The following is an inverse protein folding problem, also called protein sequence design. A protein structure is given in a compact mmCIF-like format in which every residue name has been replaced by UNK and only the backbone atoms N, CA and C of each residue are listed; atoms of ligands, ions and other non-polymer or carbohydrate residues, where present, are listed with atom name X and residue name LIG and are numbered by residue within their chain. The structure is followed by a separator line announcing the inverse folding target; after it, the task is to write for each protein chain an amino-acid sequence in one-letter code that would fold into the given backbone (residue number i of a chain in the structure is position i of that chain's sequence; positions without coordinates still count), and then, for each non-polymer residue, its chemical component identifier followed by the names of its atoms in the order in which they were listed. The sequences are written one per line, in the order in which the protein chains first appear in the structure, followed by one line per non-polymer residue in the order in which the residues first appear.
data_IF_777616012189
#
_entry.id   IF_777616012189
#
_cell.length_a   1.000
_cell.length_b   1.000
_cell.length_c   1.000
_cell.angle_alpha   90.00
_cell.angle_beta   90.00
_cell.angle_gamma   90.00
#
_symmetry.space_group_name_H-M   'P 1'
#
loop_
_entity.id
_entity.type
_entity.pdbx_description
1 polymer ?
#
# COMPACT_ATOMS: atom_id res chain seq x y z
N UNK A 1 34.41 18.21 17.29
CA UNK A 1 34.72 17.99 18.80
C UNK A 1 34.93 16.66 19.57
N UNK A 2 35.84 15.95 20.43
CA UNK A 2 35.85 15.11 20.55
C UNK A 2 34.60 14.37 21.27
N UNK A 3 34.12 13.13 21.63
CA UNK A 3 33.00 12.56 22.16
C UNK A 3 32.54 13.06 23.67
N UNK A 4 34.11 12.65 24.55
CA UNK A 4 34.41 12.87 25.66
C UNK A 4 34.56 14.34 26.50
N UNK A 5 34.16 15.02 25.15
CA UNK A 5 34.44 16.27 25.72
C UNK A 5 33.31 17.18 25.96
N UNK A 6 32.51 16.66 24.36
CA UNK A 6 30.85 17.08 24.65
C UNK A 6 29.84 16.29 25.78
N UNK A 7 30.24 15.44 26.05
CA UNK A 7 29.56 14.60 27.40
C UNK A 7 29.70 15.77 28.43
N UNK A 8 30.84 15.78 28.50
CA UNK A 8 31.21 16.48 29.98
C UNK A 8 30.76 18.30 30.16
N UNK A 9 30.69 18.99 29.12
CA UNK A 9 29.90 20.33 28.98
C UNK A 9 28.63 20.20 28.99
N UNK A 10 28.04 19.08 28.45
CA UNK A 10 26.59 18.77 28.46
C UNK A 10 25.91 18.67 30.38
N UNK A 11 26.86 17.54 30.51
CA UNK A 11 26.53 17.08 32.37
C UNK A 11 26.50 18.48 32.99
N UNK A 12 27.65 19.35 32.40
CA UNK A 12 28.04 20.78 33.54
C UNK A 12 26.65 21.76 33.27
N UNK A 13 25.94 21.81 32.24
CA UNK A 13 25.46 22.78 31.91
C UNK A 13 24.09 22.03 32.73
N UNK A 14 23.54 20.52 32.65
CA UNK A 14 22.19 20.06 33.15
C UNK A 14 22.24 19.51 34.31
N UNK A 15 23.61 19.56 35.44
CA UNK A 15 23.69 19.38 36.61
C UNK A 15 23.46 17.96 36.75
N UNK A 16 23.18 16.70 36.10
CA UNK A 16 23.34 15.19 36.60
C UNK A 16 21.56 15.08 36.73
N UNK A 17 20.54 16.20 36.13
CA UNK A 17 19.34 16.06 35.82
C UNK A 17 19.22 15.26 34.68
N UNK A 18 19.50 14.21 33.99
CA UNK A 18 19.32 13.84 32.66
C UNK A 18 19.92 12.88 32.54
N UNK A 19 19.63 11.56 32.26
CA UNK A 19 20.49 10.62 31.25
C UNK A 19 20.29 11.05 29.61
N UNK A 20 21.22 11.17 29.01
CA UNK A 20 22.14 11.90 27.64
C UNK A 20 22.32 10.33 27.21
N UNK A 21 21.44 9.75 26.37
CA UNK A 21 22.03 8.65 25.44
C UNK A 21 22.40 8.89 24.40
N UNK A 22 22.81 7.77 23.45
CA UNK A 22 23.78 8.39 22.16
C UNK A 22 23.10 8.69 21.42
N UNK A 23 21.88 8.13 21.26
CA UNK A 23 20.76 9.07 20.13
C UNK A 23 20.36 10.61 20.19
N UNK A 24 20.29 10.74 21.56
CA UNK A 24 20.61 12.63 21.58
C UNK A 24 21.19 12.93 21.37
N UNK A 25 22.67 12.44 21.28
CA UNK A 25 23.63 13.41 20.93
C UNK A 25 24.14 13.01 19.55
N UNK A 26 23.59 11.90 18.77
CA UNK A 26 23.48 11.96 17.11
C UNK A 26 22.40 12.68 16.37
N UNK A 27 21.49 13.08 17.13
CA UNK A 27 20.18 14.20 17.05
C UNK A 27 21.01 15.90 17.10
N UNK A 28 22.08 16.04 18.11
CA UNK A 28 22.45 17.08 18.48
C UNK A 28 23.58 17.42 17.11
N UNK A 29 24.61 16.40 16.72
CA UNK A 29 25.44 16.46 15.92
C UNK A 29 24.72 16.50 14.17
N UNK A 30 23.57 15.86 13.82
CA UNK A 30 22.78 16.24 12.71
C UNK A 30 22.56 17.25 12.45
N UNK A 31 22.26 18.16 14.09
CA UNK A 31 21.92 19.57 13.89
C UNK A 31 23.11 20.83 13.44
N UNK A 32 24.09 20.30 13.63
CA UNK A 32 25.44 21.20 13.32
C UNK A 32 26.48 20.90 12.20
N UNK A 33 25.66 20.52 11.09
CA UNK A 33 26.35 20.17 9.47
C UNK A 33 26.21 21.35 8.61
N UNK A 34 26.92 21.97 8.21
CA UNK A 34 27.29 23.36 7.51
C UNK A 34 26.52 22.98 6.18
N UNK A 35 25.64 23.58 6.03
CA UNK A 35 25.06 24.41 4.66
C UNK A 35 23.29 25.07 4.87
N UNK A 36 23.48 26.25 5.32
CA UNK A 36 22.70 27.00 5.44
C UNK A 36 21.25 27.02 6.12
N UNK A 37 21.74 27.63 7.76
CA UNK A 37 21.20 26.93 9.07
C UNK A 37 19.69 26.75 9.17
N UNK A 38 19.05 25.47 8.71
CA UNK A 38 17.93 25.53 9.10
C UNK A 38 17.57 24.87 11.02
N UNK A 39 17.97 26.00 11.69
CA UNK A 39 17.19 26.16 13.11
C UNK A 39 16.04 25.32 12.94
N UNK A 40 15.86 23.82 13.03
CA UNK A 40 14.57 22.99 13.23
C UNK A 40 14.72 22.69 14.73
N UNK A 41 13.51 23.44 15.03
CA UNK A 41 12.87 23.34 16.61
C UNK A 41 11.89 22.33 16.87
N UNK A 42 11.97 21.42 17.83
CA UNK A 42 11.08 20.41 18.16
C UNK A 42 10.11 20.96 19.22
N UNK A 43 8.90 20.70 19.00
CA UNK A 43 7.74 20.83 19.84
C UNK A 43 7.77 19.37 20.49
N UNK A 44 7.66 19.27 21.51
CA UNK A 44 7.20 17.82 22.51
C UNK A 44 5.63 18.39 23.62
N UNK A 45 5.16 17.73 23.49
CA UNK A 45 3.50 17.80 24.52
C UNK A 45 3.73 15.90 25.46
N UNK A 46 3.46 16.46 26.70
CA UNK A 46 3.14 15.94 27.59
C UNK A 46 2.57 15.62 28.51
N UNK A 47 1.54 16.42 28.09
CA UNK A 47 0.29 16.68 28.78
C UNK A 47 -0.96 16.73 28.08
N UNK A 48 -1.98 17.18 28.63
CA UNK A 48 -3.22 17.17 28.16
C UNK A 48 -3.73 18.45 27.28
N UNK A 49 -3.56 18.61 25.92
CA UNK A 49 -3.88 19.87 25.35
C UNK A 49 -5.09 19.81 24.75
N UNK A 50 -5.80 21.11 24.17
CA UNK A 50 -7.26 21.06 23.79
C UNK A 50 -7.13 21.79 22.19
N UNK A 51 -6.04 22.41 21.98
CA UNK A 51 -5.30 22.74 20.57
C UNK A 51 -4.82 21.82 20.01
N UNK A 52 -4.45 22.09 18.75
CA UNK A 52 -3.78 21.77 17.93
C UNK A 52 -2.32 21.43 18.12
N UNK A 53 -1.34 20.63 17.81
CA UNK A 53 0.22 20.37 18.33
C UNK A 53 0.87 20.84 16.90
N UNK A 54 1.39 22.09 16.30
CA UNK A 54 1.88 22.04 15.09
C UNK A 54 3.63 22.44 15.56
N UNK A 55 4.17 21.95 13.64
CA UNK A 55 5.28 22.23 13.68
C UNK A 55 5.61 22.83 12.80
N UNK A 56 6.45 24.08 12.37
CA UNK A 56 6.49 24.89 10.79
C UNK A 56 7.98 24.81 10.75
N UNK A 57 8.37 24.41 9.14
CA UNK A 57 9.36 25.02 8.62
C UNK A 57 10.48 23.93 8.63
N UNK A 58 10.20 23.13 8.57
CA UNK A 58 11.22 21.84 8.86
C UNK A 58 11.44 21.23 10.54
N UNK A 59 10.18 21.60 10.93
CA UNK A 59 10.42 21.65 12.78
C UNK A 59 9.81 20.63 12.99
N UNK A 60 9.94 19.72 14.23
CA UNK A 60 9.79 18.42 14.51
C UNK A 60 8.50 18.70 15.43
N UNK A 61 7.59 17.42 15.39
CA UNK A 61 6.64 17.58 16.10
C UNK A 61 6.48 16.27 17.17
N UNK A 62 6.64 15.94 18.46
CA UNK A 62 6.65 14.71 18.91
C UNK A 62 5.23 15.17 20.44
N UNK A 63 4.82 14.00 20.39
CA UNK A 63 3.56 13.55 21.49
C UNK A 63 3.95 12.43 21.99
N UNK A 64 4.23 12.65 23.25
CA UNK A 64 5.03 11.87 24.32
C UNK A 64 4.29 10.90 24.78
N UNK A 65 4.45 9.84 25.35
CA UNK A 65 3.46 8.61 25.65
C UNK A 65 2.11 9.34 26.93
N UNK A 66 2.38 10.27 27.39
CA UNK A 66 1.66 10.75 28.31
C UNK A 66 0.69 11.88 28.17
N UNK A 67 0.99 12.09 26.31
CA UNK A 67 0.79 13.66 26.16
C UNK A 67 -0.87 13.00 25.34
N UNK A 68 -1.82 14.25 25.62
CA UNK A 68 -3.04 13.81 25.34
C UNK A 68 -3.65 15.19 24.25
N UNK A 69 -3.64 14.73 23.15
CA UNK A 69 -4.24 15.99 21.97
C UNK A 69 -5.84 16.10 21.90
N UNK A 70 -6.54 16.76 21.91
CA UNK A 70 -8.23 16.83 22.17
C UNK A 70 -8.69 18.18 21.25
N UNK A 71 -8.42 18.00 20.15
CA UNK A 71 -8.63 19.03 19.42
C UNK A 71 -9.96 18.77 18.39
N UNK A 72 -10.74 19.99 18.07
CA UNK A 72 -12.31 20.07 17.48
C UNK A 72 -11.44 20.90 16.46
N UNK A 73 -10.73 20.81 14.96
CA UNK A 73 -10.66 21.67 14.09
C UNK A 73 -10.03 20.76 13.19
N UNK A 74 -9.31 21.13 11.84
CA UNK A 74 -9.06 20.31 11.19
C UNK A 74 -7.76 19.25 10.85
N UNK A 75 -6.43 19.84 11.85
CA UNK A 75 -5.40 18.99 12.44
C UNK A 75 -5.25 18.36 13.66
N UNK A 76 -5.39 17.53 14.40
CA UNK A 76 -4.63 17.24 15.53
C UNK A 76 -3.61 17.38 15.88
N UNK A 77 -2.89 16.71 14.80
CA UNK A 77 -1.27 16.81 15.00
C UNK A 77 -0.57 16.98 13.86
N UNK A 78 0.22 18.28 13.24
CA UNK A 78 0.92 18.64 12.11
C UNK A 78 2.07 18.88 11.95
N UNK A 79 3.04 18.68 11.52
CA UNK A 79 4.39 19.52 10.42
C UNK A 79 4.33 19.83 9.63
N UNK A 80 4.42 20.76 8.80
CA UNK A 80 4.80 21.86 7.75
C UNK A 80 5.92 21.79 7.28
N UNK A 81 6.47 21.71 6.09
CA UNK A 81 7.77 22.00 5.61
C UNK A 81 7.90 22.87 4.41
N UNK A 82 7.53 24.19 4.09
CA UNK A 82 7.37 24.82 2.98
C UNK A 82 8.63 25.85 2.16
N UNK A 83 9.02 25.55 1.54
CA UNK A 83 9.94 26.61 0.79
C UNK A 83 10.38 26.85 -0.51
N UNK A 84 9.91 28.16 -0.95
CA UNK A 84 10.59 29.06 -2.88
C UNK A 84 11.50 29.30 -2.76
N UNK A 85 12.45 29.05 -3.55
CA UNK A 85 13.64 29.66 -3.91
C UNK A 85 13.80 30.23 -5.29
N UNK A 86 14.24 31.39 -5.96
CA UNK A 86 14.21 31.73 -6.92
C UNK A 86 15.27 32.15 -7.79
N UNK A 87 16.37 31.25 -7.16
CA UNK A 87 17.66 31.22 -8.10
C UNK A 87 18.78 30.11 -7.64
N UNK A 88 18.91 28.98 -8.42
CA UNK A 88 20.40 28.30 -8.46
C UNK A 88 20.69 27.21 -7.22
N UNK A 89 19.60 27.53 -6.36
CA UNK A 89 19.61 26.53 -5.09
C UNK A 89 19.07 25.38 -4.73
N UNK A 90 19.95 24.77 -3.92
CA UNK A 90 19.20 23.25 -3.56
C UNK A 90 18.44 23.37 -2.41
N UNK A 91 16.66 23.28 -2.62
CA UNK A 91 16.55 23.52 -1.59
C UNK A 91 15.90 21.76 -0.78
N UNK A 92 15.81 21.62 -0.15
CA UNK A 92 15.89 20.80 0.91
C UNK A 92 14.79 20.88 2.32
N UNK A 93 13.52 20.03 1.88
CA UNK A 93 12.56 20.16 3.05
C UNK A 93 12.27 19.45 4.15
N UNK A 94 12.24 18.52 5.10
CA UNK A 94 12.00 17.95 5.83
C UNK A 94 10.54 18.14 6.93
N UNK A 95 9.71 17.29 6.84
CA UNK A 95 8.27 17.11 7.47
C UNK A 95 8.71 16.02 8.57
N UNK A 96 8.37 16.17 10.20
CA UNK A 96 8.36 15.12 10.78
C UNK A 96 7.84 14.92 11.43
N UNK A 97 6.72 14.25 12.07
CA UNK A 97 5.68 13.79 13.48
C UNK A 97 5.74 12.65 14.06
N UNK A 98 5.94 12.60 15.09
CA UNK A 98 6.23 11.43 15.68
C UNK A 98 5.10 11.36 17.32
N UNK A 99 4.13 10.08 16.92
CA UNK A 99 3.02 10.26 17.94
C UNK A 99 3.17 9.01 19.06
N UNK A 100 3.40 8.81 20.29
CA UNK A 100 3.63 7.77 21.34
C UNK A 100 2.52 8.30 22.16
N UNK A 101 1.80 9.10 22.25
CA UNK A 101 0.52 9.59 23.20
C UNK A 101 -0.82 9.03 22.58
N UNK A 102 -2.16 9.87 23.34
CA UNK A 102 -3.38 10.31 22.32
C UNK A 102 -3.75 11.03 21.58
N UNK A 103 -4.12 11.06 20.58
CA UNK A 103 -5.34 12.04 19.59
C UNK A 103 -6.19 11.85 19.51
N UNK A 104 -6.95 12.24 19.72
CA UNK A 104 -8.19 12.16 19.41
C UNK A 104 -9.07 14.00 18.83
N UNK A 105 -9.26 13.40 17.35
CA UNK A 105 -9.66 15.00 16.43
C UNK A 105 -10.82 14.22 15.80
N UNK A 106 -11.77 15.05 15.89
CA UNK A 106 -13.09 15.41 14.53
C UNK A 106 -12.69 16.13 13.56
N UNK A 107 -11.58 16.88 13.00
CA UNK A 107 -11.51 17.74 12.08
C UNK A 107 -11.18 16.91 10.82
N UNK A 108 -10.61 16.85 10.17
CA UNK A 108 -10.02 16.24 8.68
C UNK A 108 -8.81 15.26 9.26
N UNK A 109 -7.90 15.29 9.58
CA UNK A 109 -6.63 14.75 9.67
C UNK A 109 -6.63 14.78 11.36
N UNK A 110 -6.37 13.48 11.65
CA UNK A 110 -5.84 12.72 13.57
C UNK A 110 -4.47 13.40 13.20
N UNK A 111 -3.52 12.39 12.68
CA UNK A 111 -2.03 13.34 12.57
C UNK A 111 -1.71 13.53 11.21
N UNK A 112 -1.09 14.76 10.66
CA UNK A 112 -0.63 15.42 9.39
C UNK A 112 0.78 16.02 9.44
N UNK A 113 1.50 15.05 8.19
CA UNK A 113 2.81 15.83 7.75
C UNK A 113 2.47 16.10 6.28
N UNK A 114 3.49 17.18 6.17
CA UNK A 114 3.74 17.65 4.41
C UNK A 114 5.02 18.66 4.39
N UNK A 115 5.31 18.24 3.20
CA UNK A 115 6.57 19.15 2.99
C UNK A 115 6.54 19.32 1.48
N UNK A 116 6.90 20.56 1.05
CA UNK A 116 7.10 20.83 -0.42
C UNK A 116 7.91 22.22 -0.93
N UNK A 117 8.67 21.34 -1.63
CA UNK A 117 10.24 21.81 -2.10
C UNK A 117 9.80 22.53 -3.66
N UNK A 118 10.11 24.18 -3.83
CA UNK A 118 9.92 24.67 -4.93
C UNK A 118 10.74 25.52 -5.68
N UNK A 119 11.23 24.95 -6.95
CA UNK A 119 12.73 25.52 -6.83
C UNK A 119 12.75 26.01 -8.41
N UNK A 120 13.16 27.79 -8.34
CA UNK A 120 13.12 28.01 -9.76
C UNK A 120 15.04 28.29 -10.54
N UNK A 121 14.93 27.87 -12.07
CA UNK A 121 16.22 28.77 -12.66
C UNK A 121 17.39 27.98 -12.07
N UNK A 122 17.32 26.29 -12.81
CA UNK A 122 17.96 25.24 -12.61
C UNK A 122 18.06 25.11 -11.28
N UNK A 123 17.06 25.47 -10.17
CA UNK A 123 17.45 24.94 -9.00
C UNK A 123 17.06 23.49 -9.03
N UNK A 124 17.39 22.60 -7.53
CA UNK A 124 17.15 21.11 -7.48
C UNK A 124 15.94 21.61 -6.55
N UNK A 125 14.94 20.65 -6.29
CA UNK A 125 13.85 20.54 -5.60
C UNK A 125 13.97 19.38 -4.42
N UNK A 126 14.29 19.18 -3.45
CA UNK A 126 14.20 18.27 -2.07
C UNK A 126 13.23 18.15 -1.50
N UNK A 127 11.82 17.40 -1.34
CA UNK A 127 10.83 17.42 -0.14
C UNK A 127 10.75 15.75 0.96
N UNK A 128 11.15 15.70 1.63
CA UNK A 128 10.72 14.51 2.69
C UNK A 128 10.27 14.93 3.85
N UNK A 129 9.17 13.68 4.46
CA UNK A 129 8.26 13.51 4.63
C UNK A 129 8.19 12.50 5.37
N UNK A 130 8.56 12.01 6.97
CA UNK A 130 8.47 11.59 7.85
C UNK A 130 7.31 11.15 9.08
N UNK A 131 6.49 10.64 8.96
CA UNK A 131 5.39 10.86 9.79
C UNK A 131 5.59 8.86 10.86
N UNK A 132 5.49 8.73 12.03
CA UNK A 132 5.33 7.50 12.62
C UNK A 132 3.98 7.95 13.86
N UNK A 133 3.28 6.86 13.91
CA UNK A 133 2.75 6.73 14.86
C UNK A 133 2.87 5.29 15.62
N UNK A 134 2.97 5.61 17.08
CA UNK A 134 3.57 4.28 18.51
C UNK A 134 1.88 4.82 19.00
N UNK A 135 1.47 5.44 19.54
CA UNK A 135 0.29 5.98 19.84
C UNK A 135 -1.04 5.23 19.48
N UNK A 136 -2.45 6.21 19.72
CA UNK A 136 -3.86 5.57 19.39
C UNK A 136 -3.85 7.29 18.93
N UNK A 137 -4.45 6.90 17.85
CA UNK A 137 -5.46 7.88 17.14
C UNK A 137 -6.18 7.73 16.90
N UNK A 138 -7.88 8.69 17.49
CA UNK A 138 -9.09 8.44 17.21
C UNK A 138 -9.56 9.58 16.48
N UNK A 139 -10.05 9.58 14.97
CA UNK A 139 -10.33 10.47 14.17
C UNK A 139 -11.62 10.26 13.27
N UNK A 140 -12.93 11.69 13.29
CA UNK A 140 -13.36 11.23 12.72
C UNK A 140 -13.39 12.45 11.17
N UNK A 141 -12.89 12.80 11.24
CA UNK A 141 -12.81 13.34 9.28
C UNK A 141 -11.88 12.32 8.83
N UNK A 142 -11.41 12.91 7.41
CA UNK A 142 -10.70 12.20 5.99
C UNK A 142 -9.80 11.16 6.35
N UNK A 143 -8.43 10.98 7.57
CA UNK A 143 -7.93 11.17 7.02
C UNK A 143 -7.54 10.53 9.01
N UNK A 144 -7.31 9.20 9.06
CA UNK A 144 -6.70 8.67 10.50
C UNK A 144 -5.33 9.61 10.55
N UNK A 145 -4.09 8.85 9.98
CA UNK A 145 -3.04 9.41 9.39
C UNK A 145 -2.61 9.81 8.32
N UNK A 146 -2.76 11.37 7.57
CA UNK A 146 -2.47 11.81 6.51
C UNK A 146 -0.89 12.32 6.50
N UNK A 147 -0.40 11.86 5.07
CA UNK A 147 1.02 12.64 4.32
C UNK A 147 0.79 13.22 3.08
N UNK A 148 1.69 14.31 2.88
CA UNK A 148 1.89 14.36 1.57
C UNK A 148 3.15 15.14 1.17
N UNK A 149 3.87 15.42 0.33
CA UNK A 149 5.18 15.45 -0.03
C UNK A 149 5.04 16.29 -1.62
N UNK A 150 5.12 17.22 -1.98
CA UNK A 150 5.72 18.09 -3.39
C UNK A 150 6.80 18.60 -3.29
N UNK A 151 7.57 18.14 -4.62
CA UNK A 151 8.60 18.93 -4.82
C UNK A 151 8.48 19.15 -6.72
N UNK A 152 8.48 20.45 -6.90
CA UNK A 152 8.46 21.03 -8.04
C UNK A 152 9.55 21.96 -8.66
N UNK A 153 10.23 21.76 -9.53
CA UNK A 153 11.29 22.31 -10.30
C UNK A 153 11.12 22.85 -11.66
N UNK A 154 11.51 24.18 -12.21
CA UNK A 154 11.52 24.82 -13.24
C UNK A 154 13.02 24.92 -14.13
N UNK A 155 12.69 25.48 -15.26
CA UNK A 155 14.07 25.43 -15.87
C UNK A 155 15.26 24.67 -16.37
N UNK A 156 15.00 23.12 -16.17
CA UNK A 156 15.57 21.98 -16.02
C UNK A 156 16.27 21.79 -14.94
N UNK A 157 15.67 22.24 -13.43
CA UNK A 157 15.47 21.44 -12.18
C UNK A 157 14.91 20.20 -12.07
N UNK A 158 15.70 19.70 -11.05
CA UNK A 158 15.27 17.84 -10.54
C UNK A 158 14.79 18.25 -9.45
N UNK A 159 14.03 16.89 -9.56
CA UNK A 159 13.21 17.22 -7.83
C UNK A 159 12.77 15.54 -7.58
N UNK A 160 12.92 15.43 -6.47
CA UNK A 160 13.11 14.17 -5.52
C UNK A 160 11.71 14.58 -4.53
N UNK A 161 11.12 13.86 -4.33
CA UNK A 161 9.96 13.41 -2.97
C UNK A 161 9.96 12.37 -2.94
N UNK A 162 9.94 12.42 -1.33
CA UNK A 162 10.00 10.63 -0.66
C UNK A 162 9.47 11.36 0.56
N UNK A 163 8.26 10.12 0.57
CA UNK A 163 7.37 10.26 1.77
C UNK A 163 7.75 8.49 2.61
N UNK A 164 7.38 8.68 3.70
CA UNK A 164 7.35 7.77 4.86
C UNK A 164 6.74 8.05 5.60
N UNK A 165 5.58 6.88 5.79
CA UNK A 165 4.48 6.95 6.97
C UNK A 165 4.69 5.50 7.66
N UNK A 166 4.96 5.28 9.01
CA UNK A 166 4.57 4.09 9.58
C UNK A 166 3.54 4.14 10.40
N UNK A 167 3.06 3.42 11.21
CA UNK A 167 1.87 2.97 11.69
C UNK A 167 2.31 1.73 12.52
N UNK A 168 2.87 2.18 14.20
CA UNK A 168 3.23 0.43 15.10
C UNK A 168 1.88 1.01 16.21
N UNK A 169 1.38 1.71 16.43
CA UNK A 169 0.09 2.37 17.31
C UNK A 169 -1.19 1.92 16.44
N UNK A 170 -2.52 2.24 17.47
CA UNK A 170 -3.48 1.91 17.09
C UNK A 170 -4.51 3.09 15.97
N UNK A 171 -4.94 2.79 15.20
CA UNK A 171 -5.55 4.48 14.13
C UNK A 171 -7.27 3.40 14.29
N UNK A 172 -8.29 4.53 14.63
CA UNK A 172 -9.29 4.51 14.65
C UNK A 172 -10.13 5.81 14.03
N UNK A 173 -10.28 5.44 12.42
CA UNK A 173 -10.64 6.86 11.44
C UNK A 173 -12.25 6.30 11.38
N UNK A 174 -12.76 7.44 11.11
CA UNK A 174 -14.41 7.47 10.48
C UNK A 174 -14.94 8.20 9.71
N UNK A 175 -13.63 8.72 8.68
CA UNK A 175 -13.16 9.33 7.06
C UNK A 175 -12.98 8.24 6.27
N UNK A 176 -12.29 8.52 4.92
CA UNK A 176 -12.10 8.07 3.84
C UNK A 176 -10.86 7.08 4.11
N UNK A 177 -9.66 7.40 4.58
CA UNK A 177 -8.63 6.97 4.91
C UNK A 177 -8.24 6.55 6.28
N UNK A 178 -7.69 5.45 6.84
CA UNK A 178 -7.04 5.06 7.83
C UNK A 178 -5.63 5.33 8.04
N UNK A 179 -4.88 5.16 6.95
CA UNK A 179 -3.78 5.40 6.57
C UNK A 179 -3.47 5.92 5.10
N UNK A 180 -3.37 7.26 4.99
CA UNK A 180 -3.20 7.84 3.54
C UNK A 180 -2.11 8.72 3.02
N UNK A 181 -0.95 8.11 2.00
CA UNK A 181 0.06 8.56 1.65
C UNK A 181 -0.18 8.75 0.48
N UNK A 182 0.82 10.31 0.11
CA UNK A 182 0.62 10.88 -1.14
C UNK A 182 2.52 11.83 -1.44
N UNK A 183 2.54 11.29 -2.62
CA UNK A 183 3.87 11.56 -3.06
C UNK A 183 3.84 12.49 -4.32
N UNK A 184 3.90 13.34 -4.75
CA UNK A 184 4.40 14.08 -5.84
C UNK A 184 5.24 14.66 -6.71
N UNK A 185 6.05 14.59 -7.55
CA UNK A 185 7.04 15.54 -8.33
C UNK A 185 6.83 16.41 -9.29
N UNK A 186 6.80 17.30 -9.93
CA UNK A 186 7.21 17.86 -11.22
C UNK A 186 8.63 18.40 -11.41
N UNK A 187 8.65 18.01 -13.05
CA UNK A 187 10.17 18.75 -12.79
C UNK A 187 10.38 19.41 -14.55
N UNK A 188 10.37 20.88 -15.15
CA UNK A 188 9.92 21.25 -16.18
C UNK A 188 11.48 21.25 -16.95
N UNK A 189 11.28 21.20 -18.61
CA UNK A 189 12.33 22.06 -19.57
C UNK A 189 13.60 20.80 -19.21
N UNK A 190 13.26 19.56 -19.39
CA UNK A 190 14.43 18.92 -19.67
C UNK A 190 14.93 18.14 -17.73
N UNK A 191 14.21 18.73 -16.67
CA UNK A 191 14.83 18.24 -15.43
C UNK A 191 13.93 16.39 -15.72
N UNK A 192 14.82 15.88 -14.34
CA UNK A 192 13.97 14.89 -13.44
C UNK A 192 13.06 14.64 -12.87
N UNK A 193 12.36 14.29 -12.58
CA UNK A 193 11.00 14.04 -11.20
C UNK A 193 11.09 12.49 -11.11
N UNK A 194 11.75 12.39 -9.52
CA UNK A 194 11.58 11.23 -8.82
C UNK A 194 10.80 10.97 -7.39
N UNK A 195 9.53 10.53 -7.91
CA UNK A 195 8.69 10.54 -6.64
C UNK A 195 8.91 9.20 -5.89
N UNK A 196 8.81 9.17 -4.23
CA UNK A 196 9.01 7.95 -3.84
C UNK A 196 8.03 7.71 -2.50
N UNK A 197 7.15 6.43 -2.22
CA UNK A 197 6.08 6.49 -1.15
C UNK A 197 6.36 5.08 -1.03
N UNK A 198 6.72 5.17 1.11
CA UNK A 198 6.70 4.17 1.23
C UNK A 198 5.72 4.42 2.77
N UNK A 199 4.92 3.13 2.69
CA UNK A 199 3.93 3.32 3.92
C UNK A 199 4.01 1.70 4.44
N UNK A 200 3.88 1.55 6.08
CA UNK A 200 4.04 0.59 6.58
C UNK A 200 3.10 0.43 7.84
N UNK A 201 1.98 -0.47 8.16
CA UNK A 201 1.70 -0.71 9.16
C UNK A 201 1.66 -1.70 10.21
N UNK A 202 2.50 -1.98 11.30
CA UNK A 202 2.89 -2.70 12.57
C UNK A 202 1.89 -3.06 13.13
N UNK A 203 1.03 -1.77 13.12
CA UNK A 203 -0.26 -2.15 14.47
C UNK A 203 -1.33 -2.34 13.88
N UNK A 204 -2.32 -1.60 14.38
CA UNK A 204 -4.11 -1.84 14.06
C UNK A 204 -4.94 -0.82 13.91
N UNK A 205 -5.40 -1.17 12.25
CA UNK A 205 -5.77 -0.23 11.62
C UNK A 205 -7.71 -0.36 11.57
N UNK A 206 -8.09 0.21 12.15
CA UNK A 206 -9.77 0.41 11.75
C UNK A 206 -10.22 1.37 11.24
N UNK A 207 -10.53 1.68 10.07
CA UNK A 207 -10.83 2.15 9.06
C UNK A 207 -12.72 2.07 8.61
N UNK A 208 -13.28 3.23 8.97
CA UNK A 208 -14.89 3.37 8.36
C UNK A 208 -15.16 3.78 7.07
N UNK A 209 -14.71 4.34 6.16
CA UNK A 209 -14.45 4.82 5.09
C UNK A 209 -13.66 3.76 3.88
N UNK A 210 -13.31 4.62 2.51
CA UNK A 210 -12.79 3.69 1.77
C UNK A 210 -12.09 3.19 1.51
N UNK A 211 -10.54 3.37 2.18
CA UNK A 211 -9.35 2.85 1.97
C UNK A 211 -8.79 2.80 3.34
N UNK A 212 -8.86 1.39 3.96
CA UNK A 212 -7.74 0.69 5.26
C UNK A 212 -6.66 1.47 5.18
N UNK A 213 -5.66 1.49 3.50
CA UNK A 213 -4.49 1.66 4.10
C UNK A 213 -4.22 2.43 2.25
N UNK A 214 -3.99 3.35 2.01
CA UNK A 214 -4.04 4.06 0.53
C UNK A 214 -1.96 4.68 0.36
N UNK A 215 -1.72 4.00 -1.11
CA UNK A 215 -0.40 4.78 -0.66
C UNK A 215 0.11 5.68 -2.33
N UNK A 216 0.13 6.42 -2.35
CA UNK A 216 0.01 6.75 -4.15
C UNK A 216 1.61 7.39 -4.12
N UNK A 217 2.44 7.57 -5.37
CA UNK A 217 3.50 8.16 -5.82
C UNK A 217 3.17 8.55 -7.15
N UNK A 218 2.99 9.89 -7.55
CA UNK A 218 3.33 10.58 -9.13
C UNK A 218 4.77 11.72 -9.50
N UNK A 219 5.12 10.81 -10.56
CA UNK A 219 6.03 11.97 -11.22
C UNK A 219 5.98 12.30 -12.52
N UNK A 220 6.17 14.02 -12.65
CA UNK A 220 5.82 14.10 -13.83
C UNK A 220 7.44 14.99 -14.25
N UNK A 221 7.62 14.59 -15.51
CA UNK A 221 8.85 15.60 -16.42
C UNK A 221 8.51 15.59 -17.77
N UNK A 222 8.68 16.89 -18.42
CA UNK A 222 8.19 17.60 -19.57
C UNK A 222 9.79 17.28 -20.41
N UNK A 223 9.64 17.79 -21.97
CA UNK A 223 10.31 17.28 -22.68
C UNK A 223 10.94 16.24 -22.33
N UNK A 224 12.44 15.98 -22.95
CA UNK A 224 13.42 14.95 -22.96
C UNK A 224 13.77 14.08 -21.38
N UNK A 225 12.79 15.21 -20.56
CA UNK A 225 12.64 15.07 -18.44
C UNK A 225 12.61 13.30 -18.50
N UNK A 226 12.80 12.67 -17.50
CA UNK A 226 12.86 11.99 -16.84
C UNK A 226 12.00 11.78 -15.44
N UNK A 227 10.62 10.73 -15.81
CA UNK A 227 10.10 10.35 -14.70
C UNK A 227 9.92 9.19 -13.87
N UNK A 228 10.41 8.93 -12.52
CA UNK A 228 10.38 7.61 -11.75
C UNK A 228 9.25 7.91 -10.76
N UNK A 229 8.60 7.03 -10.87
CA UNK A 229 7.45 7.03 -9.59
C UNK A 229 7.66 5.33 -9.09
N UNK A 230 7.54 5.45 -7.91
CA UNK A 230 7.86 4.31 -6.95
C UNK A 230 6.95 4.01 -5.83
N UNK A 231 5.89 3.43 -5.36
CA UNK A 231 5.68 3.10 -4.29
C UNK A 231 5.62 1.63 -3.73
N UNK A 232 5.93 1.78 -2.37
CA UNK A 232 5.57 0.55 -1.57
C UNK A 232 5.39 0.60 -0.73
N UNK A 233 3.82 -0.22 -0.11
CA UNK A 233 3.09 -0.44 0.60
C UNK A 233 3.51 -2.00 1.63
N UNK A 234 3.15 -2.16 3.00
CA UNK A 234 3.86 -3.34 3.37
C UNK A 234 2.57 -3.81 4.89
N UNK A 235 1.65 -4.26 5.05
CA UNK A 235 0.87 -4.82 6.50
C UNK A 235 1.75 -5.80 6.92
N UNK A 236 2.51 -5.95 7.92
CA UNK A 236 2.20 -6.36 8.98
C UNK A 236 1.63 -6.94 10.45
N UNK A 237 0.54 -5.90 10.43
CA UNK A 237 -0.24 -5.73 11.69
C UNK A 237 -1.62 -6.48 11.01
N UNK A 238 -3.04 -5.48 11.52
CA UNK A 238 -3.98 -5.87 11.51
C UNK A 238 -4.95 -4.32 10.83
N UNK A 239 -5.27 -4.54 9.46
CA UNK A 239 -6.12 -3.99 8.99
C UNK A 239 -7.63 -4.18 8.73
N UNK A 240 -8.79 -3.63 9.65
CA UNK A 240 -9.90 -3.89 9.72
C UNK A 240 -10.43 -2.39 9.12
N UNK A 241 -11.00 -2.92 7.59
CA UNK A 241 -11.61 -1.56 6.85
C UNK A 241 -13.14 -1.97 6.66
N UNK A 242 -14.08 -1.05 6.78
CA UNK A 242 -15.42 -1.01 6.11
C UNK A 242 -15.59 -0.96 5.12
N UNK A 243 -15.07 0.33 4.13
CA UNK A 243 -15.20 0.88 3.20
C UNK A 243 -15.14 -0.09 1.79
N UNK A 244 -14.18 0.24 1.04
CA UNK A 244 -14.23 -0.63 -0.50
C UNK A 244 -12.79 -1.48 -0.72
N UNK A 245 -11.41 -0.80 0.20
CA UNK A 245 -10.47 -0.97 -0.32
C UNK A 245 -10.04 -1.75 1.33
N UNK A 246 -9.33 -2.66 1.57
CA UNK A 246 -7.76 -3.16 2.31
C UNK A 246 -6.46 -2.28 2.20
N UNK A 247 -6.62 -2.79 1.51
CA UNK A 247 -4.73 -1.88 0.97
C UNK A 247 -5.04 -1.60 -0.36
N UNK A 248 -4.60 0.02 -0.53
CA UNK A 248 -4.67 0.05 -2.23
C UNK A 248 -3.20 1.06 -2.38
N UNK A 249 -2.17 0.62 -3.58
CA UNK A 249 -1.15 1.44 -3.80
C UNK A 249 -1.44 1.85 -4.93
N UNK A 250 -0.56 2.63 -5.70
CA UNK A 250 -0.40 2.98 -7.04
C UNK A 250 1.37 3.97 -7.44
N UNK A 251 1.37 3.42 -8.59
CA UNK A 251 2.43 4.89 -9.36
C UNK A 251 2.02 5.60 -10.67
N UNK A 252 2.12 6.42 -10.77
CA UNK A 252 2.18 6.97 -12.04
C UNK A 252 2.93 7.68 -11.98
N UNK A 253 3.50 7.98 -13.81
CA UNK A 253 4.00 8.71 -14.42
C UNK A 253 3.92 9.58 -15.72
N UNK A 254 4.09 10.52 -16.16
CA UNK A 254 4.50 11.43 -17.37
C UNK A 254 5.68 11.68 -17.74
N UNK A 255 6.21 11.85 -18.68
CA UNK A 255 7.36 11.82 -19.18
C UNK A 255 7.38 11.99 -20.52
N UNK A 256 8.28 12.80 -21.37
CA UNK A 256 8.52 13.26 -22.72
C UNK A 256 10.05 11.79 -23.33
N UNK A 257 10.64 12.19 -21.70
CA UNK A 257 12.10 11.22 -22.19
C UNK A 257 11.04 9.54 -21.73
N UNK A 258 12.25 8.76 -21.55
CA UNK A 258 12.01 7.42 -19.89
C UNK A 258 11.02 7.85 -18.49
N UNK A 259 10.15 6.87 -19.12
CA UNK A 259 9.05 7.21 -17.99
C UNK A 259 8.48 5.63 -17.27
N UNK A 260 8.97 5.57 -15.70
CA UNK A 260 8.37 4.31 -15.08
C UNK A 260 7.88 4.62 -13.69
N UNK A 261 6.92 3.42 -13.63
CA UNK A 261 5.93 3.02 -12.54
C UNK A 261 6.29 2.34 -12.27
N UNK A 262 6.46 1.81 -10.87
CA UNK A 262 7.09 0.51 -9.92
C UNK A 262 5.83 0.71 -8.80
N UNK A 263 4.91 -0.08 -8.63
CA UNK A 263 4.14 -0.53 -7.27
C UNK A 263 3.96 -1.79 -7.00
N UNK A 264 4.89 -1.79 -5.42
CA UNK A 264 4.66 -3.03 -4.56
C UNK A 264 3.69 -3.22 -3.75
N UNK A 265 3.15 -3.83 -3.61
CA UNK A 265 2.27 -4.37 -2.08
C UNK A 265 2.26 -5.02 -1.58
N UNK A 266 2.84 -5.24 -0.55
CA UNK A 266 2.64 -6.71 0.63
C UNK A 266 1.76 -7.03 1.86
N UNK A 267 1.05 -7.66 2.06
CA UNK A 267 0.64 -8.41 3.33
C UNK A 267 1.40 -9.49 3.80
N UNK A 268 1.91 -9.42 5.23
CA UNK A 268 2.26 -10.24 5.88
C UNK A 268 1.38 -10.34 7.06
N UNK A 269 0.69 -9.60 7.33
CA UNK A 269 -0.59 -9.68 8.83
C UNK A 269 -1.81 -10.38 8.67
N UNK A 270 -3.25 -9.29 8.81
CA UNK A 270 -4.26 -9.49 8.68
C UNK A 270 -5.34 -8.45 7.82
N UNK A 271 -5.74 -9.14 6.75
CA UNK A 271 -7.00 -7.78 6.06
C UNK A 271 -7.91 -8.27 6.43
N UNK A 272 -9.25 -7.86 7.23
CA UNK A 272 -10.40 -7.96 7.54
C UNK A 272 -11.37 -6.81 6.66
N UNK A 273 -11.61 -7.00 5.39
CA UNK A 273 -12.36 -5.89 4.74
C UNK A 273 -13.64 -6.02 4.30
N UNK A 274 -14.56 -5.47 4.21
CA UNK A 274 -15.90 -5.20 4.11
C UNK A 274 -16.42 -5.06 2.66
N UNK A 275 -15.79 -3.97 2.46
CA UNK A 275 -16.00 -3.80 1.01
C UNK A 275 -15.49 -4.82 -0.22
N UNK A 276 -15.11 -4.02 -1.19
CA UNK A 276 -15.07 -4.54 -2.57
C UNK A 276 -13.65 -5.28 -3.29
N UNK A 277 -12.79 -4.52 -2.49
CA UNK A 277 -11.30 -5.31 -3.02
C UNK A 277 -10.23 -5.49 -0.77
N UNK A 278 -9.84 -6.73 -1.44
CA UNK A 278 -8.91 -6.51 -0.13
C UNK A 278 -7.73 -6.35 -0.57
N UNK A 279 -7.39 -6.63 -1.54
CA UNK A 279 -5.76 -5.78 -2.24
C UNK A 279 -5.68 -6.53 -3.46
N UNK A 280 -5.12 -5.37 -4.43
CA UNK A 280 -4.55 -5.77 -5.24
C UNK A 280 -3.49 -4.94 -5.93
N UNK A 281 -3.09 -5.31 -7.48
CA UNK A 281 -2.31 -4.67 -8.60
C UNK A 281 -2.92 -4.20 -9.90
N UNK A 282 -2.75 -2.48 -9.63
CA UNK A 282 -3.53 -2.09 -11.34
C UNK A 282 -2.58 -1.55 -11.41
N UNK A 283 -2.33 -1.42 -12.40
CA UNK A 283 -1.60 -0.28 -13.18
C UNK A 283 -2.67 0.76 -13.52
N UNK A 284 -2.00 2.06 -13.75
CA UNK A 284 -3.00 3.40 -13.08
C UNK A 284 -2.88 3.57 -14.98
N UNK A 285 -4.28 4.07 -15.33
CA UNK A 285 -4.33 5.02 -16.48
C UNK A 285 -3.08 6.59 -16.90
N UNK A 286 -2.60 6.52 -15.67
CA UNK A 286 -2.00 7.90 -15.57
C UNK A 286 -0.38 8.01 -15.74
N UNK A 287 0.29 6.12 -16.31
CA UNK A 287 1.18 5.83 -16.76
C UNK A 287 1.81 6.06 -18.33
N UNK A 288 2.79 7.21 -18.44
CA UNK A 288 3.40 7.04 -19.74
C UNK A 288 4.62 5.80 -19.16
N UNK A 289 4.79 5.17 -20.35
CA UNK A 289 5.90 4.51 -20.40
C UNK A 289 5.92 3.30 -19.75
N UNK A 290 6.85 2.39 -19.05
CA UNK A 290 7.38 1.09 -18.56
C UNK A 290 6.54 0.88 -17.07
N UNK A 291 5.29 0.71 -16.74
CA UNK A 291 4.49 0.47 -15.16
C UNK A 291 4.63 -1.16 -14.93
N UNK A 292 4.60 -1.32 -13.72
CA UNK A 292 4.72 -2.38 -12.85
C UNK A 292 4.01 -2.48 -11.72
N UNK A 293 3.26 -3.47 -11.55
CA UNK A 293 2.25 -3.64 -10.21
C UNK A 293 2.42 -4.69 -10.25
N UNK A 294 2.91 -4.90 -8.58
CA UNK A 294 3.14 -6.57 -8.01
C UNK A 294 1.95 -6.37 -6.15
N UNK A 295 1.53 -7.11 -6.30
CA UNK A 295 0.57 -7.23 -5.01
C UNK A 295 0.71 -8.54 -4.57
N UNK A 296 1.34 -9.17 -3.02
CA UNK A 296 1.43 -10.36 -2.85
C UNK A 296 1.44 -10.38 -1.57
N UNK A 297 0.53 -11.71 -0.79
CA UNK A 297 -0.24 -11.87 -0.21
C UNK A 297 0.51 -13.11 0.62
N UNK A 298 1.31 -12.75 1.52
CA UNK A 298 2.21 -13.96 3.07
C UNK A 298 0.90 -14.16 4.08
N UNK A 299 0.03 -13.21 4.66
CA UNK A 299 -0.75 -13.62 5.31
C UNK A 299 -1.89 -13.90 5.26
N UNK A 300 -3.10 -13.32 6.02
CA UNK A 300 -4.71 -13.35 5.61
C UNK A 300 -5.84 -12.20 5.54
N UNK A 301 -5.77 -12.78 4.11
CA UNK A 301 -7.18 -11.72 3.74
C UNK A 301 -8.34 -12.19 3.80
N UNK A 302 -9.32 -11.75 4.47
CA UNK A 302 -10.91 -11.74 4.63
C UNK A 302 -11.54 -10.14 4.20
N UNK A 303 -12.10 -10.76 2.86
CA UNK A 303 -12.54 -9.78 2.42
C UNK A 303 -14.15 -10.58 2.05
N UNK A 304 -15.37 -9.25 2.67
CA UNK A 304 -16.61 -9.39 2.36
C UNK A 304 -17.79 -9.54 0.98
N UNK A 305 -16.54 -8.37 0.42
CA UNK A 305 -17.22 -7.90 -1.02
C UNK A 305 -16.34 -8.85 -2.70
N UNK A 306 -16.60 -8.27 -3.26
CA UNK A 306 -16.48 -9.06 -4.33
C UNK A 306 -15.03 -9.82 -4.57
N UNK A 307 -13.74 -8.95 -4.50
CA UNK A 307 -12.25 -9.55 -4.73
C UNK A 307 -11.20 -9.34 -3.14
N UNK A 308 -10.64 -10.68 -3.35
CA UNK A 308 -9.73 -10.38 -1.96
C UNK A 308 -8.79 -9.98 -2.70
N UNK A 309 -8.29 -10.52 -3.89
CA UNK A 309 -7.00 -10.01 -4.83
C UNK A 309 -7.18 -9.71 -5.83
N UNK A 310 -6.47 -9.02 -6.86
CA UNK A 310 -6.69 -8.86 -8.08
C UNK A 310 -5.50 -7.93 -9.14
N UNK A 311 -5.59 -8.14 -10.10
CA UNK A 311 -4.52 -7.77 -10.93
C UNK A 311 -4.69 -7.25 -12.00
N UNK A 312 -5.12 -6.21 -12.27
CA UNK A 312 -5.58 -5.35 -13.49
C UNK A 312 -4.75 -4.71 -14.59
N UNK A 313 -4.64 -4.86 -15.45
CA UNK A 313 -3.47 -4.56 -16.86
C UNK A 313 -2.49 -4.98 -17.44
N UNK A 314 -1.44 -4.77 -18.25
CA UNK A 314 -0.11 -5.28 -18.60
C UNK A 314 0.82 -4.61 -17.58
N UNK A 315 1.85 -6.07 -16.97
CA UNK A 315 2.69 -5.51 -16.02
C UNK A 315 2.03 -5.60 -14.78
N UNK A 316 0.54 -5.89 -14.40
CA UNK A 316 -0.06 -6.43 -13.20
C UNK A 316 0.10 -8.22 -12.96
N UNK A 317 0.49 -8.29 -11.65
CA UNK A 317 1.02 -9.08 -10.90
C UNK A 317 0.52 -9.56 -9.24
N UNK A 318 -0.28 -10.19 -9.11
CA UNK A 318 -0.88 -10.54 -7.56
C UNK A 318 -0.67 -12.01 -7.33
N UNK A 319 -0.31 -12.37 -6.15
CA UNK A 319 0.38 -13.59 -5.84
C UNK A 319 -0.07 -13.85 -4.20
N UNK A 320 -0.66 -15.13 -4.73
CA UNK A 320 -1.05 -15.23 -2.54
C UNK A 320 -0.28 -16.30 -2.15
N UNK A 321 0.71 -16.08 -1.35
CA UNK A 321 1.36 -17.27 -0.34
C UNK A 321 0.70 -17.54 0.90
N UNK A 322 -0.43 -16.70 1.23
CA UNK A 322 -0.86 -17.02 2.87
C UNK A 322 -1.51 -17.49 2.28
N UNK A 323 -3.09 -17.16 3.01
CA UNK A 323 -4.27 -17.37 3.28
C UNK A 323 -5.52 -16.44 2.59
N UNK A 324 -6.04 -17.35 1.63
CA UNK A 324 -7.28 -16.53 1.39
C UNK A 324 -8.64 -16.69 1.63
N UNK A 325 -9.31 -16.41 2.84
CA UNK A 325 -10.73 -16.70 3.07
C UNK A 325 -12.08 -16.21 2.87
N UNK A 326 -13.01 -16.39 2.37
CA UNK A 326 -14.06 -15.78 1.78
C UNK A 326 -15.47 -16.58 2.78
N UNK A 327 -16.16 -14.73 2.13
CA UNK A 327 -16.99 -14.95 3.15
C UNK A 327 -18.46 -14.24 2.00
N UNK A 328 -19.43 -14.32 2.37
CA UNK A 328 -20.91 -14.07 1.10
C UNK A 328 -21.16 -15.07 0.52
N UNK A 329 -21.85 -15.00 -0.55
CA UNK A 329 -22.00 -15.79 -2.06
C UNK A 329 -21.91 -14.83 -3.35
N UNK A 330 -21.13 -15.45 -4.05
CA UNK A 330 -21.20 -14.80 -5.58
C UNK A 330 -19.99 -14.15 -5.65
N UNK A 331 -19.36 -14.37 -5.29
CA UNK A 331 -17.90 -13.52 -5.51
C UNK A 331 -16.72 -14.65 -5.95
N UNK A 332 -15.33 -13.77 -6.00
CA UNK A 332 -14.00 -13.70 -7.06
C UNK A 332 -13.26 -13.74 -6.07
N UNK A 333 -12.64 -14.83 -5.74
CA UNK A 333 -11.08 -14.47 -4.54
C UNK A 333 -10.40 -13.88 -5.21
N UNK A 334 -9.81 -14.35 -6.30
CA UNK A 334 -8.68 -14.08 -7.65
C UNK A 334 -8.94 -12.88 -8.51
N UNK A 335 -9.02 -12.12 -9.09
CA UNK A 335 -9.47 -11.44 -10.42
C UNK A 335 -8.17 -11.30 -11.27
N UNK A 336 -8.08 -11.49 -12.50
CA UNK A 336 -7.09 -11.02 -13.48
C UNK A 336 -7.63 -10.50 -14.51
N UNK A 337 -7.28 -9.29 -15.45
CA UNK A 337 -8.59 -8.71 -16.30
C UNK A 337 -7.10 -8.24 -17.01
N UNK A 338 -7.42 -7.65 -18.57
CA UNK A 338 -6.71 -6.69 -19.42
C UNK A 338 -5.28 -7.20 -19.35
N UNK A 339 -4.65 -8.24 -19.74
CA UNK A 339 -3.32 -8.91 -19.26
C UNK A 339 -2.76 -9.22 -18.04
N UNK A 340 -3.48 -8.51 -17.45
CA UNK A 340 -2.76 -9.07 -15.68
C UNK A 340 -2.54 -10.90 -15.38
N UNK A 341 -1.70 -10.72 -14.25
CA UNK A 341 -1.24 -12.01 -14.01
C UNK A 341 -1.78 -12.63 -12.51
N UNK A 342 -2.90 -13.15 -11.76
CA UNK A 342 -3.00 -13.91 -10.66
C UNK A 342 -2.27 -15.30 -10.45
N UNK A 343 -1.37 -15.49 -9.43
CA UNK A 343 -0.85 -16.56 -9.14
C UNK A 343 -1.42 -17.42 -7.32
N UNK A 344 -1.70 -18.14 -7.33
CA UNK A 344 -1.84 -19.11 -6.21
C UNK A 344 -0.65 -20.29 -5.84
N UNK A 345 0.17 -19.75 -4.50
CA UNK A 345 1.39 -20.20 -4.37
C UNK A 345 0.24 -21.17 -2.85
N UNK A 346 -0.45 -20.24 -2.08
CA UNK A 346 -0.82 -20.68 -0.82
C UNK A 346 -2.33 -21.11 -0.99
N UNK A 347 -3.56 -20.66 0.11
CA UNK A 347 -4.39 -21.49 0.15
C UNK A 347 -5.51 -20.63 -0.53
N UNK A 348 -6.44 -21.05 -0.81
CA UNK A 348 -7.74 -20.50 -0.98
C UNK A 348 -9.02 -21.41 -0.79
N UNK A 349 -9.64 -20.88 0.06
CA UNK A 349 -10.75 -21.57 0.59
C UNK A 349 -12.26 -20.91 -0.48
N UNK A 350 -13.24 -21.59 -0.44
CA UNK A 350 -14.73 -21.34 -0.86
C UNK A 350 -15.47 -21.98 0.04
N UNK A 351 -16.34 -21.92 1.34
CA UNK A 351 -16.47 -22.03 2.38
C UNK A 351 -17.81 -22.56 1.76
N UNK A 352 -18.29 -23.68 2.79
CA UNK A 352 -19.54 -24.85 2.47
C UNK A 352 -20.90 -24.13 2.92
N UNK A 353 -20.59 -22.72 3.97
CA UNK A 353 -21.84 -21.72 3.65
C UNK A 353 -21.93 -20.83 2.46
N UNK A 354 -21.06 -21.32 1.26
CA UNK A 354 -21.53 -20.15 0.56
C UNK A 354 -21.87 -21.02 -1.08
N UNK A 355 -22.21 -19.89 -1.45
CA UNK A 355 -22.83 -20.18 -3.11
C UNK A 355 -21.98 -19.89 -4.25
N UNK A 356 -21.56 -20.04 -5.33
CA UNK A 356 -21.50 -19.68 -6.93
C UNK A 356 -20.06 -18.57 -6.33
N UNK A 357 -18.97 -19.38 -5.62
CA UNK A 357 -18.11 -18.66 -5.43
C UNK A 357 -17.00 -18.86 -6.32
N UNK A 358 -16.18 -18.41 -6.97
CA UNK A 358 -15.29 -18.35 -7.65
C UNK A 358 -13.73 -18.41 -7.15
N UNK A 359 -12.58 -19.28 -7.18
CA UNK A 359 -11.39 -19.38 -6.56
C UNK A 359 -10.50 -18.32 -7.29
N UNK A 360 -10.11 -18.57 -8.40
CA UNK A 360 -9.24 -17.41 -9.65
C UNK A 360 -10.13 -17.59 -10.88
N UNK A 361 -10.14 -16.47 -11.75
CA UNK A 361 -10.65 -16.03 -12.53
C UNK A 361 -10.03 -14.84 -13.33
N UNK A 362 -9.59 -15.30 -14.91
CA UNK A 362 -9.18 -14.70 -15.97
C UNK A 362 -9.98 -14.41 -16.92
N UNK A 363 -9.92 -12.92 -17.53
CA UNK A 363 -10.59 -12.53 -18.71
C UNK A 363 -9.70 -11.52 -19.15
N UNK A 364 -10.07 -11.29 -20.72
CA UNK A 364 -9.88 -9.95 -21.43
C UNK A 364 -8.10 -10.67 -21.74
N UNK A 365 -7.74 -11.67 -22.06
CA UNK A 365 -6.11 -11.59 -22.23
C UNK A 365 -5.57 -12.38 -20.74
N UNK A 366 -6.50 -12.00 -19.69
CA UNK A 366 -5.80 -12.42 -18.84
C UNK A 366 -5.27 -13.72 -18.18
N UNK A 367 -4.39 -14.03 -17.36
CA UNK A 367 -3.80 -15.18 -16.88
C UNK A 367 -3.80 -15.64 -15.45
N UNK A 368 -4.44 -16.74 -15.38
CA UNK A 368 -4.08 -17.40 -14.13
C UNK A 368 -3.43 -18.72 -13.57
N UNK A 369 -3.11 -18.75 -12.52
CA UNK A 369 -1.76 -19.75 -12.31
C UNK A 369 -2.18 -20.52 -10.48
N UNK A 370 -2.77 -21.99 -10.58
CA UNK A 370 -2.86 -22.50 -9.28
C UNK A 370 -1.64 -23.17 -9.38
N UNK A 371 -0.27 -22.68 -8.21
CA UNK A 371 1.04 -23.04 -8.44
C UNK A 371 1.53 -24.52 -7.74
N UNK A 372 2.01 -24.78 -8.01
CA UNK A 372 2.70 -26.45 -7.52
C UNK A 372 2.44 -26.44 -5.96
N UNK A 373 2.88 -25.66 -5.09
CA UNK A 373 2.65 -25.66 -3.84
C UNK A 373 1.08 -25.21 -3.74
N UNK A 374 0.08 -24.86 -4.54
CA UNK A 374 -1.50 -23.65 -4.59
C UNK A 374 -2.06 -24.72 -3.99
N UNK A 375 -3.29 -24.79 -3.47
CA UNK A 375 -4.16 -25.73 -2.98
C UNK A 375 -5.22 -24.55 -2.99
N UNK A 376 -6.10 -25.16 -4.04
CA UNK A 376 -7.89 -24.65 -3.64
C UNK A 376 -9.08 -25.54 -3.14
N UNK A 377 -9.75 -24.99 -2.02
CA UNK A 377 -10.67 -25.90 -1.98
C UNK A 377 -11.93 -25.13 -2.17
N UNK A 378 -13.09 -26.15 -2.65
CA UNK A 378 -13.96 -26.09 -2.81
C UNK A 378 -15.18 -26.87 -2.15
N UNK A 379 -15.42 -26.22 -0.66
CA UNK A 379 -16.38 -26.61 0.09
C UNK A 379 -17.82 -26.28 0.52
N UNK A 380 -18.16 -25.15 -0.78
CA UNK A 380 -19.20 -24.83 -1.11
C UNK A 380 -20.18 -25.53 -1.81
N UNK A 381 -20.87 -24.94 -2.64
CA UNK A 381 -21.85 -25.96 -3.64
C UNK A 381 -21.83 -24.62 -5.01
N UNK A 382 -21.74 -25.16 -6.13
CA UNK A 382 -21.28 -24.65 -7.25
C UNK A 382 -20.58 -23.59 -7.36
N UNK A 383 -19.54 -24.38 -6.79
CA UNK A 383 -18.28 -23.47 -6.92
C UNK A 383 -17.29 -23.45 -7.98
N UNK A 384 -16.55 -22.81 -8.50
CA UNK A 384 -15.17 -22.93 -9.07
C UNK A 384 -14.14 -22.70 -8.97
N UNK A 385 -13.40 -23.42 -9.28
CA UNK A 385 -11.98 -23.39 -8.53
C UNK A 385 -11.12 -22.87 -9.48
N UNK A 386 -10.86 -22.54 -10.70
CA UNK A 386 -10.18 -21.63 -11.69
C UNK A 386 -11.53 -21.49 -13.07
N UNK A 387 -11.43 -20.29 -13.79
CA UNK A 387 -12.59 -20.01 -14.77
C UNK A 387 -11.44 -19.04 -15.50
N UNK A 388 -11.38 -19.06 -17.40
CA UNK A 388 -11.19 -18.40 -18.14
C UNK A 388 -12.03 -18.29 -19.11
N UNK A 389 -11.98 -16.35 -19.26
CA UNK A 389 -13.47 -16.52 -20.40
C UNK A 389 -12.74 -15.51 -21.54
N UNK A 390 -12.95 -15.19 -22.80
CA UNK A 390 -12.70 -14.48 -23.71
C UNK A 390 -10.68 -15.33 -24.48
N UNK A 391 -10.87 -14.66 -25.33
CA UNK A 391 -9.43 -14.98 -26.44
C UNK A 391 -8.40 -14.39 -25.92
N UNK A 392 -7.45 -15.51 -25.68
CA UNK A 392 -5.77 -14.80 -25.09
C UNK A 392 -6.02 -15.16 -23.78
N UNK A 393 -7.07 -15.32 -23.00
CA UNK A 393 -7.09 -15.99 -21.54
C UNK A 393 -6.93 -17.40 -20.98
N UNK A 394 -6.52 -17.25 -20.22
CA UNK A 394 -5.76 -18.53 -19.64
C UNK A 394 -5.99 -19.15 -18.29
N UNK A 395 -6.08 -20.33 -18.02
CA UNK A 395 -5.88 -20.89 -16.77
C UNK A 395 -5.23 -22.12 -16.79
N UNK A 396 -3.90 -21.95 -15.68
CA UNK A 396 -2.89 -23.13 -15.18
C UNK A 396 -3.04 -23.68 -14.01
N UNK A 397 -3.59 -25.01 -14.04
CA UNK A 397 -3.46 -25.39 -12.65
C UNK A 397 -2.38 -26.52 -12.77
N UNK A 398 -0.85 -26.48 -11.79
CA UNK A 398 -0.28 -27.10 -11.10
C UNK A 398 -0.25 -27.75 -10.00
N UNK A 399 -1.15 -26.90 -9.21
CA UNK A 399 -1.42 -27.29 -7.73
C UNK A 399 -2.31 -28.73 -7.67
N UNK A 400 -3.37 -28.20 -6.71
CA UNK A 400 -4.24 -29.03 -5.89
C UNK A 400 -5.95 -28.41 -5.96
N UNK A 401 -6.80 -28.94 -6.05
CA UNK A 401 -7.95 -28.75 -6.40
C UNK A 401 -8.93 -29.41 -5.77
N UNK A 402 -9.32 -29.29 -4.64
CA UNK A 402 -10.16 -30.09 -4.15
C UNK A 402 -12.11 -29.78 -4.04
N UNK A 403 -12.80 -30.80 -4.38
CA UNK A 403 -13.93 -30.90 -4.75
C UNK A 403 -14.65 -31.53 -3.78
N UNK A 404 -15.17 -31.03 -2.83
CA UNK A 404 -15.91 -31.52 -1.43
C UNK A 404 -16.87 -32.68 -1.72
N UNK A 405 -17.61 -32.61 -2.82
CA UNK A 405 -18.65 -33.83 -2.94
C UNK A 405 -18.24 -34.58 -3.91
N UNK A 406 -18.92 -35.80 -3.66
CA UNK A 406 -18.42 -37.57 -4.42
C UNK A 406 -18.48 -36.50 -5.96
N UNK A 407 -17.38 -37.57 -6.69
CA UNK A 407 -17.53 -37.49 -8.21
C UNK A 407 -18.62 -37.81 -8.91
N UNK A 408 -18.89 -37.14 -10.24
CA UNK A 408 -20.05 -36.62 -10.83
C UNK A 408 -19.44 -36.85 -12.18
N UNK A 409 -18.83 -35.91 -12.42
CA UNK A 409 -17.66 -36.21 -14.03
C UNK A 409 -16.09 -36.30 -13.52
N UNK A 410 -15.17 -37.31 -13.90
CA UNK A 410 -13.91 -37.29 -13.48
C UNK A 410 -13.19 -36.34 -14.11
N UNK A 411 -11.88 -36.10 -13.84
CA UNK A 411 -11.39 -35.35 -14.02
C UNK A 411 -9.84 -35.64 -14.41
N UNK A 412 -9.53 -35.05 -15.75
CA UNK A 412 -8.42 -35.62 -16.60
C UNK A 412 -7.13 -34.75 -16.50
N UNK A 413 -6.40 -35.29 -15.53
CA UNK A 413 -5.03 -34.52 -14.67
C UNK A 413 -3.75 -34.73 -16.31
N UNK A 414 -3.07 -33.71 -16.37
CA UNK A 414 -1.58 -34.05 -17.05
C UNK A 414 -2.28 -33.96 -18.81
N UNK A 415 -3.36 -32.92 -18.61
CA UNK A 415 -3.70 -31.94 -19.65
C UNK A 415 -2.72 -30.55 -20.63
N UNK A 416 -2.47 -30.41 -21.68
CA UNK A 416 -1.33 -29.66 -22.03
C UNK A 416 -2.25 -28.21 -22.64
N UNK A 417 -3.20 -28.69 -22.89
CA UNK A 417 -4.17 -27.66 -24.08
C UNK A 417 -5.62 -28.69 -23.98
N UNK A 418 -6.90 -28.07 -22.68
CA UNK A 418 -7.89 -28.31 -23.19
C UNK A 418 -8.52 -27.20 -23.82
N UNK A 419 -9.04 -27.56 -25.24
CA UNK A 419 -9.38 -26.53 -26.18
C UNK A 419 -10.96 -26.32 -27.07
N UNK A 420 -12.04 -27.14 -26.41
CA UNK A 420 -13.06 -27.77 -26.05
C UNK A 420 -13.89 -28.88 -26.08
N UNK A 421 -14.82 -29.16 -25.51
CA UNK A 421 -15.79 -29.93 -24.63
C UNK A 421 -15.66 -30.90 -23.96
N UNK A 422 -15.71 -31.58 -22.78
CA UNK A 422 -16.67 -30.50 -22.64
C UNK A 422 -16.00 -29.12 -21.88
N UNK A 423 -16.50 -27.74 -22.02
CA UNK A 423 -15.80 -27.01 -21.61
C UNK A 423 -15.41 -26.66 -20.09
N UNK A 424 -15.17 -27.79 -19.24
CA UNK A 424 -14.72 -27.77 -17.61
C UNK A 424 -14.34 -29.27 -17.40
N UNK A 425 -13.39 -29.05 -16.37
CA UNK A 425 -13.01 -30.38 -16.02
C UNK A 425 -13.11 -30.59 -14.39
N UNK A 426 -13.72 -31.70 -13.96
CA UNK A 426 -13.96 -32.38 -13.12
C UNK A 426 -15.46 -31.54 -12.27
N UNK A 427 -16.07 -32.71 -11.88
CA UNK A 427 -17.38 -32.15 -10.98
C UNK A 427 -17.71 -32.92 -10.04
N UNK A 428 -18.23 -32.34 -8.70
CA UNK A 428 -18.89 -32.84 -7.67
C UNK A 428 -20.43 -33.28 -7.90
N UNK A 429 -20.91 -33.56 -6.84
CA UNK A 429 -22.42 -33.94 -6.18
C UNK A 429 -23.18 -32.58 -5.76
N UNK A 430 -22.40 -31.76 -5.36
CA UNK A 430 -22.28 -30.50 -4.93
C UNK A 430 -22.70 -29.40 -6.32
N UNK A 431 -22.24 -29.62 -7.22
CA UNK A 431 -21.89 -28.90 -8.16
C UNK A 431 -20.92 -27.95 -8.43
N UNK A 432 -19.65 -28.61 -7.65
CA UNK A 432 -18.57 -27.85 -7.90
C UNK A 432 -17.60 -28.30 -8.71
N UNK A 433 -17.39 -27.67 -9.89
CA UNK A 433 -16.22 -27.91 -11.09
C UNK A 433 -14.95 -27.14 -11.10
N UNK A 434 -14.00 -28.18 -10.92
CA UNK A 434 -12.50 -27.88 -10.96
C UNK A 434 -12.16 -26.60 -11.94
N UNK A 435 -12.01 -26.43 -12.85
CA UNK A 435 -11.55 -25.92 -13.81
C UNK A 435 -12.51 -25.89 -14.86
N UNK A 436 -12.89 -24.76 -15.28
CA UNK A 436 -13.80 -24.29 -16.36
C UNK A 436 -13.48 -23.06 -17.48
N UNK A 437 -13.75 -23.74 -18.80
CA UNK A 437 -13.41 -22.37 -20.30
C UNK A 437 -14.08 -21.77 -20.66
N UNK A 438 -14.45 -21.34 -21.31
CA UNK A 438 -15.35 -20.25 -22.22
C UNK A 438 -14.88 -19.37 -22.97
N UNK A 439 -15.53 -18.95 -24.59
CA UNK A 439 -15.51 -17.63 -25.54
C UNK A 439 -13.88 -17.96 -26.21
N UNK A 440 -13.30 -19.07 -26.32
CA UNK A 440 -12.24 -18.92 -26.59
C UNK A 440 -10.55 -19.18 -25.29
N UNK A 441 -10.85 -19.17 -24.59
CA UNK A 441 -9.95 -19.07 -23.65
C UNK A 441 -9.43 -20.67 -23.78
N UNK A 442 -7.86 -20.48 -22.81
CA UNK A 442 -7.02 -21.53 -22.86
C UNK A 442 -7.22 -22.74 -21.30
N UNK A 443 -7.10 -24.15 -21.15
CA UNK A 443 -7.26 -24.64 -19.62
C UNK A 443 -5.53 -25.62 -19.95
N UNK A 444 -5.44 -25.61 -18.73
CA UNK A 444 -3.90 -26.40 -18.62
C UNK A 444 -4.12 -27.36 -17.26
N UNK A 445 -4.45 -28.39 -17.09
CA UNK A 445 -4.33 -29.26 -15.90
C UNK A 445 -2.84 -30.10 -15.79
N UNK A 446 -1.66 -29.79 -15.17
CA UNK A 446 -0.41 -30.23 -14.86
C UNK A 446 -0.86 -30.93 -13.39
N UNK A 447 -2.08 -30.15 -12.51
CA UNK A 447 -1.60 -30.88 -11.16
C UNK A 447 -2.88 -31.89 -10.89
N UNK A 448 -3.50 -31.78 -10.01
CA UNK A 448 -4.91 -32.52 -9.55
C UNK A 448 -6.39 -32.28 -9.46
N UNK A 449 -6.48 -32.71 -9.59
CA UNK A 449 -8.74 -32.45 -8.98
C UNK A 449 -8.56 -33.61 -7.95
N UNK A 450 -9.55 -33.53 -7.29
CA UNK A 450 -9.62 -34.59 -6.15
C UNK A 450 -11.03 -34.39 -5.33
N UNK A 451 -11.68 -35.43 -5.30
CA UNK A 451 -13.14 -35.40 -4.94
C UNK A 451 -13.03 -36.12 -3.12
N UNK A 452 -14.05 -35.69 -2.82
CA UNK A 452 -14.53 -35.87 -1.39
C UNK A 452 -14.97 -37.34 -1.55
N UNK A 453 -14.91 -37.96 -0.50
CA UNK A 453 -16.25 -39.52 -0.74
C UNK A 453 -17.90 -39.72 -0.49
#
# INVERSE_FOLDING_TARGET
MEFNKLKKYLKLVFKDKFLITYGMIVALIVSAGMYTEVHAKTTVNDETIYERMLAENGDKVINLKLGVIRYYGDFGMVAYAETTAAEEDRLKNISMAINHGTITNRGQYGMYAEADAEAYDLGHATATTIITNHGTIVNRGHFGMGVETNAEAYNGGHTTATTTATNHGTIKNKGDFGLGVETYTEARDYGHATATTTSANYGTIKNYGRYGMFAWASAEAHDDGHATATTTSANYGTIKNYGDYGMYAGAGTYGGGNATATTIITNHGTIENKGNYGMGAYIGQYSYGDATATAINYGAIKNEGYYRMAAMGEGAETINRGRLDTRGDNYIVMKASYGGIIINEGTIDINEGHKDGTAMYAVSGATAINEKNGTINLNGHDGIGMVAKGAGSTIENRGKIYLSGSMVTPSENNQEDWVTTPGFNGEDNKGNRGMVIGDGAKMINKGKIIFGD
#
